data_IF_135900494145
#
_entry.id   IF_135900494145
#
_cell.length_a   1.000
_cell.length_b   1.000
_cell.length_c   1.000
_cell.angle_alpha   90.00
_cell.angle_beta   90.00
_cell.angle_gamma   90.00
#
_symmetry.space_group_name_H-M   'P 1'
#
loop_
_entity.id
_entity.type
_entity.pdbx_description
1 polymer ?
#
# COMPACT_ATOMS: atom_id res chain seq x y z
N UNK A 1 7.00 -1.94 -11.83
CA UNK A 1 6.78 -0.72 -11.26
C UNK A 1 6.70 0.18 -12.98
N UNK A 2 6.95 -0.87 -14.42
CA UNK A 2 6.56 0.92 -15.88
C UNK A 2 4.92 0.51 -16.32
N UNK A 3 4.30 -0.19 -15.27
CA UNK A 3 2.67 -0.18 -15.44
C UNK A 3 2.54 1.32 -15.40
N UNK A 4 2.25 1.52 -14.52
CA UNK A 4 2.33 3.16 -13.89
C UNK A 4 2.41 4.05 -15.13
N UNK A 5 3.33 4.26 -15.37
CA UNK A 5 3.69 5.44 -16.62
C UNK A 5 2.78 4.91 -18.12
N UNK A 6 2.46 3.77 -18.08
CA UNK A 6 1.51 3.19 -19.19
C UNK A 6 0.00 3.20 -18.98
N UNK A 7 -0.11 3.25 -18.02
CA UNK A 7 -1.50 3.00 -17.16
C UNK A 7 -2.00 4.89 -17.14
N UNK A 8 -1.26 5.59 -16.27
CA UNK A 8 -1.86 6.79 -15.48
C UNK A 8 -2.27 7.67 -16.98
N UNK A 9 -1.30 7.75 -18.21
CA UNK A 9 -1.73 8.54 -19.42
C UNK A 9 -3.37 8.13 -19.76
N UNK A 10 -3.40 6.64 -19.93
CA UNK A 10 -4.95 6.30 -20.54
C UNK A 10 -5.76 6.87 -19.34
N UNK A 11 -5.95 7.15 -18.08
CA UNK A 11 -6.51 7.81 -17.11
C UNK A 11 -6.49 9.23 -17.63
N UNK A 12 -6.02 9.58 -18.32
CA UNK A 12 -6.22 11.28 -18.48
C UNK A 12 -5.26 12.43 -17.54
N UNK A 13 -4.04 11.45 -16.63
CA UNK A 13 -2.68 11.87 -15.99
C UNK A 13 -1.68 11.86 -16.76
N UNK A 14 -0.93 13.18 -16.40
CA UNK A 14 0.65 13.53 -17.02
C UNK A 14 1.67 13.19 -15.99
N UNK A 15 1.20 13.80 -14.57
CA UNK A 15 1.90 13.24 -13.30
C UNK A 15 1.59 12.25 -12.77
N UNK A 16 2.28 11.15 -11.67
CA UNK A 16 1.27 11.40 -10.65
C UNK A 16 2.76 10.49 -9.27
N UNK A 17 1.96 10.44 -7.81
CA UNK A 17 2.47 9.45 -7.47
C UNK A 17 2.03 8.86 -6.19
N UNK A 18 2.37 8.00 -6.00
CA UNK A 18 2.04 6.67 -5.55
C UNK A 18 2.50 6.67 -4.13
N UNK A 19 2.35 6.84 -2.92
CA UNK A 19 3.23 7.26 -1.38
C UNK A 19 2.36 5.68 -0.88
N UNK A 20 3.25 5.15 -0.43
CA UNK A 20 3.06 3.64 0.77
C UNK A 20 3.27 4.73 2.11
N UNK A 21 2.10 4.87 2.95
CA UNK A 21 2.11 5.57 4.25
C UNK A 21 1.94 4.25 5.60
N UNK A 22 2.92 4.22 6.04
CA UNK A 22 3.46 3.12 7.22
C UNK A 22 2.68 3.90 8.36
N UNK A 23 1.20 3.04 9.11
CA UNK A 23 0.35 3.90 10.10
C UNK A 23 0.15 2.58 10.52
N UNK A 24 1.34 2.28 11.84
CA UNK A 24 1.34 0.57 12.93
C UNK A 24 0.20 1.32 13.99
N UNK A 25 -0.12 1.98 14.59
CA UNK A 25 -1.24 2.02 15.61
C UNK A 25 -2.79 3.00 14.91
N UNK A 26 -3.55 2.58 15.53
CA UNK A 26 -5.11 3.23 16.33
C UNK A 26 -4.74 5.00 15.94
N UNK A 27 -3.46 5.77 16.30
CA UNK A 27 -3.16 7.02 16.26
C UNK A 27 -3.13 7.82 14.92
N UNK A 28 -3.58 6.60 14.12
CA UNK A 28 -3.39 7.72 12.33
C UNK A 28 -2.44 8.30 12.42
N UNK A 29 -1.21 8.00 12.66
CA UNK A 29 0.05 8.53 12.89
C UNK A 29 0.80 8.15 11.43
N UNK A 30 1.60 8.78 10.54
CA UNK A 30 2.28 8.37 9.40
C UNK A 30 3.77 8.07 10.09
N UNK A 31 4.26 7.11 10.55
CA UNK A 31 5.75 7.05 10.88
C UNK A 31 6.90 6.56 10.09
N UNK A 32 6.19 5.92 8.82
CA UNK A 32 7.51 6.41 7.59
C UNK A 32 6.52 6.54 6.33
N UNK A 33 7.14 6.97 5.08
CA UNK A 33 6.93 6.58 3.67
C UNK A 33 7.31 6.57 2.73
N UNK A 34 6.99 5.88 1.67
CA UNK A 34 8.01 5.17 0.43
C UNK A 34 7.43 6.29 -0.65
N UNK A 35 7.76 6.78 -1.41
CA UNK A 35 6.82 7.40 -2.74
C UNK A 35 7.61 6.78 -4.03
N UNK A 36 6.63 6.02 -5.00
CA UNK A 36 7.05 6.04 -6.48
C UNK A 36 6.51 7.49 -6.85
N UNK A 37 7.15 7.93 -8.00
CA UNK A 37 7.06 9.30 -9.03
C UNK A 37 7.20 8.76 -10.26
N UNK A 38 5.69 9.25 -10.88
CA UNK A 38 6.27 9.35 -12.67
C UNK A 38 6.00 11.15 -13.02
N UNK A 39 6.54 12.19 -12.21
CA UNK A 39 6.40 13.38 -12.69
C UNK A 39 7.93 14.17 -11.88
N UNK A 40 8.15 15.29 -12.74
CA UNK A 40 9.29 15.95 -12.41
C UNK A 40 9.70 15.69 -10.93
N UNK A 41 11.10 15.43 -10.79
CA UNK A 41 11.17 15.25 -9.06
C UNK A 41 11.38 16.39 -8.29
N UNK A 42 11.60 17.67 -8.83
CA UNK A 42 11.86 19.08 -8.17
C UNK A 42 10.72 19.34 -7.19
N UNK A 43 9.35 18.10 -7.82
CA UNK A 43 8.48 18.04 -7.21
C UNK A 43 8.16 17.66 -5.77
N UNK A 44 8.70 16.36 -5.78
CA UNK A 44 9.24 15.99 -4.04
C UNK A 44 10.46 16.31 -3.37
N UNK A 45 11.07 16.92 -4.07
CA UNK A 45 12.34 18.36 -3.37
C UNK A 45 11.78 19.10 -2.60
N UNK A 46 10.78 19.71 -3.22
CA UNK A 46 10.26 21.08 -2.78
C UNK A 46 9.53 20.27 -1.48
N UNK A 47 8.28 19.44 -1.93
CA UNK A 47 7.11 19.27 -1.13
C UNK A 47 8.07 18.54 0.45
N UNK A 48 9.22 18.13 0.37
CA UNK A 48 9.99 17.70 1.32
C UNK A 48 10.73 18.79 1.98
N UNK A 49 11.52 19.62 1.42
CA UNK A 49 12.04 20.57 1.72
C UNK A 49 10.99 21.97 2.62
N UNK A 50 9.92 22.28 2.04
CA UNK A 50 8.92 22.76 2.66
C UNK A 50 8.36 22.48 3.93
N UNK A 51 7.81 21.15 4.35
CA UNK A 51 8.32 20.54 4.92
C UNK A 51 6.15 19.93 4.79
N UNK A 52 5.75 20.20 3.58
CA UNK A 52 4.22 20.31 3.46
C UNK A 52 3.62 18.72 3.72
N UNK A 53 4.32 17.56 3.80
CA UNK A 53 3.53 16.68 4.24
C UNK A 53 2.74 16.98 5.69
N UNK A 54 3.46 17.88 6.59
CA UNK A 54 2.90 17.77 7.68
C UNK A 54 1.16 18.36 8.24
N UNK A 55 1.23 19.27 6.42
CA UNK A 55 -0.19 19.60 6.66
C UNK A 55 -0.81 19.69 5.15
N UNK A 56 -0.46 18.41 4.50
CA UNK A 56 -1.15 17.44 3.35
C UNK A 56 -2.65 17.73 3.57
N UNK A 57 -3.70 18.09 3.16
CA UNK A 57 -4.58 17.61 3.29
C UNK A 57 -5.07 16.21 2.45
N UNK A 58 -4.46 15.68 1.62
CA UNK A 58 -4.32 14.63 1.22
C UNK A 58 -4.13 13.53 1.62
N UNK A 59 -3.38 13.35 2.33
CA UNK A 59 -2.80 12.53 3.46
C UNK A 59 -3.64 12.65 4.25
N UNK A 60 -4.11 14.01 5.33
CA UNK A 60 -5.23 13.82 5.90
C UNK A 60 -6.72 12.58 5.35
N UNK A 61 -6.70 12.81 4.34
CA UNK A 61 -8.05 12.54 3.43
C UNK A 61 -8.05 10.84 3.32
N UNK A 62 -6.54 10.46 3.20
CA UNK A 62 -6.19 8.98 2.90
C UNK A 62 -6.10 8.50 4.23
N UNK A 63 -5.81 8.85 5.82
CA UNK A 63 -6.03 8.25 7.05
C UNK A 63 -7.11 8.18 7.12
N UNK A 64 -8.81 8.56 6.88
CA UNK A 64 -9.97 8.69 7.14
C UNK A 64 -10.67 8.36 6.50
N UNK A 65 -10.86 8.56 4.96
CA UNK A 65 -11.39 7.96 3.72
C UNK A 65 -11.21 7.31 2.73
N UNK A 66 -11.66 5.80 2.56
CA UNK A 66 -10.93 4.82 1.44
C UNK A 66 -11.66 5.44 0.20
N UNK A 67 -12.56 6.24 -0.41
CA UNK A 67 -13.16 6.69 -1.44
C UNK A 67 -11.89 7.42 -2.29
N UNK A 68 -11.73 7.50 -3.83
CA UNK A 68 -10.94 8.38 -4.66
C UNK A 68 -12.45 9.69 -4.58
N UNK A 69 -11.25 10.58 -4.37
CA UNK A 69 -12.12 12.02 -4.88
C UNK A 69 -11.15 12.76 -5.53
N UNK A 70 -11.84 13.78 -5.90
CA UNK A 70 -10.65 15.28 -6.61
C UNK A 70 -10.49 15.94 -5.28
N UNK A 71 -8.93 16.25 -5.91
CA UNK A 71 -7.89 17.09 -4.85
C UNK A 71 -8.72 18.39 -4.03
N UNK A 72 -9.54 19.11 -5.43
CA UNK A 72 -10.57 20.30 -5.01
C UNK A 72 -11.88 19.66 -3.79
N UNK A 73 -11.80 18.80 -4.07
CA UNK A 73 -13.21 18.32 -2.79
C UNK A 73 -12.60 18.35 -1.88
N UNK A 74 -11.46 17.95 -1.47
CA UNK A 74 -10.99 18.30 -0.02
C UNK A 74 -10.41 19.12 1.09
N UNK A 75 -11.12 19.42 1.91
CA UNK A 75 -10.84 20.16 2.94
C UNK A 75 -9.92 21.03 3.24
N UNK A 76 -9.25 21.93 2.69
CA UNK A 76 -7.86 22.36 3.20
C UNK A 76 -7.59 22.81 4.55
N UNK A 77 -7.41 22.02 5.72
CA UNK A 77 -6.86 23.19 7.00
C UNK A 77 -6.01 23.98 6.47
N UNK A 78 -6.11 25.29 6.19
CA UNK A 78 -5.40 26.43 6.00
C UNK A 78 -4.95 26.50 4.33
N UNK A 79 -5.11 27.55 3.75
CA UNK A 79 -4.95 27.59 2.58
C UNK A 79 -3.52 28.44 2.13
N UNK A 80 -2.67 26.99 1.84
CA UNK A 80 -1.40 27.29 1.29
C UNK A 80 -0.85 27.36 -0.22
N UNK A 81 -1.75 28.58 -0.62
CA UNK A 81 -1.94 28.72 -1.74
C UNK A 81 -0.41 28.35 -2.57
N UNK A 82 0.91 28.58 -2.16
CA UNK A 82 1.91 28.48 -2.36
C UNK A 82 2.82 27.22 -3.05
N UNK A 83 1.57 26.08 -2.10
CA UNK A 83 1.87 24.82 -1.77
C UNK A 83 0.87 24.45 -3.47
N UNK A 84 -0.11 24.53 -4.33
CA UNK A 84 -0.80 24.90 -5.18
C UNK A 84 0.02 24.82 -6.18
N UNK A 85 0.62 26.61 -6.27
CA UNK A 85 1.19 26.83 -7.10
C UNK A 85 2.44 26.05 -8.05
N UNK A 86 3.10 25.50 -6.73
CA UNK A 86 4.43 24.64 -6.92
C UNK A 86 4.18 23.73 -7.48
N UNK A 87 2.82 22.78 -7.07
CA UNK A 87 2.34 21.63 -7.13
C UNK A 87 2.03 22.04 -8.81
N UNK A 88 0.95 22.91 -9.02
CA UNK A 88 0.48 23.28 -10.20
C UNK A 88 1.54 23.12 -11.41
N UNK A 89 2.95 23.33 -11.24
CA UNK A 89 4.42 23.52 -12.10
C UNK A 89 4.90 22.40 -12.37
N UNK A 90 4.25 21.38 -11.34
CA UNK A 90 4.83 20.04 -11.96
C UNK A 90 3.96 19.49 -12.27
N UNK A 91 2.91 19.52 -12.66
CA UNK A 91 1.98 18.71 -13.71
C UNK A 91 0.90 18.37 -12.70
N UNK A 92 0.39 19.31 -11.58
CA UNK A 92 -0.61 18.76 -10.47
C UNK A 92 -1.66 20.46 -10.64
N UNK A 93 -2.23 20.44 -11.71
CA UNK A 93 -2.65 21.60 -12.22
C UNK A 93 -3.98 22.06 -11.75
N UNK A 94 -4.63 20.05 -11.97
CA UNK A 94 -5.81 19.37 -11.54
C UNK A 94 -5.39 18.29 -10.94
N UNK A 95 -5.99 17.60 -10.04
CA UNK A 95 -5.59 15.99 -9.11
C UNK A 95 -6.81 15.25 -8.76
N UNK A 96 -6.33 13.98 -9.01
CA UNK A 96 -7.26 12.95 -7.97
C UNK A 96 -6.51 12.34 -6.92
N UNK A 97 -6.97 12.09 -6.18
CA UNK A 97 -6.57 11.40 -5.07
C UNK A 97 -7.14 10.18 -4.80
N UNK A 98 -6.71 9.19 -4.72
CA UNK A 98 -7.01 7.65 -4.74
C UNK A 98 -6.62 7.11 -3.67
N UNK A 99 -7.27 6.91 -1.96
CA UNK A 99 -6.50 5.96 -1.23
C UNK A 99 -6.90 4.59 -1.51
N UNK A 100 -6.20 3.66 -0.75
CA UNK A 100 -6.64 2.29 -0.40
C UNK A 100 -5.93 1.36 0.16
N UNK A 101 -6.60 1.11 1.58
CA UNK A 101 -6.53 0.53 2.63
C UNK A 101 -6.72 -1.01 2.41
N UNK A 102 -6.10 -1.98 3.75
CA UNK A 102 -6.33 -3.27 3.86
C UNK A 102 -6.63 -3.34 5.52
N UNK A 103 -7.93 -4.64 5.63
CA UNK A 103 -8.89 -4.61 6.94
C UNK A 103 -7.76 -4.79 7.86
N UNK A 104 -6.74 -4.90 7.76
CA UNK A 104 -5.45 -5.36 9.06
C UNK A 104 -4.10 -4.68 8.44
N UNK A 105 -3.99 -4.16 7.87
CA UNK A 105 -3.03 -3.24 7.07
C UNK A 105 -2.11 -2.04 7.96
N UNK A 106 -0.96 -2.54 8.43
CA UNK A 106 -0.76 -0.90 8.27
C UNK A 106 0.39 0.09 7.49
N UNK A 107 -0.02 -0.55 6.54
CA UNK A 107 0.24 0.17 4.91
C UNK A 107 -1.22 0.60 4.37
N UNK A 108 -0.89 2.28 3.69
CA UNK A 108 -1.92 2.86 3.03
C UNK A 108 -1.38 2.92 1.98
N UNK A 109 -2.00 2.43 1.45
CA UNK A 109 -1.56 3.24 -0.47
C UNK A 109 -2.36 4.66 -0.75
N UNK A 110 -1.77 5.37 -1.79
CA UNK A 110 -2.02 6.54 -1.98
C UNK A 110 -1.61 7.01 -3.43
N UNK A 111 -2.55 6.53 -3.95
CA UNK A 111 -2.41 7.06 -5.48
C UNK A 111 -2.60 8.54 -5.72
N UNK A 112 -2.04 9.26 -6.27
CA UNK A 112 -2.74 10.86 -6.94
C UNK A 112 -1.75 10.96 -8.46
N UNK A 113 -2.75 11.58 -9.09
CA UNK A 113 -3.03 11.50 -10.23
C UNK A 113 -3.12 12.70 -10.87
N UNK A 114 -1.68 13.53 -11.76
CA UNK A 114 -1.90 15.11 -11.67
C UNK A 114 -2.12 15.24 -12.84
N UNK A 115 -3.05 16.55 -13.85
CA UNK A 115 -2.84 17.18 -15.36
C UNK A 115 -2.59 18.72 -14.85
N UNK A 116 -1.94 18.92 -16.07
CA UNK A 116 -1.47 20.31 -16.91
C UNK A 116 -2.53 21.20 -17.20
N UNK A 117 -3.16 20.61 -16.99
CA UNK A 117 -4.66 21.43 -17.83
C UNK A 117 -5.36 21.78 -16.14
N UNK A 118 -5.95 23.08 -16.07
CA UNK A 118 -6.18 23.67 -15.20
C UNK A 118 -7.88 23.03 -14.56
N UNK A 119 -7.95 23.90 -13.21
CA UNK A 119 -9.56 23.37 -13.36
C UNK A 119 -10.62 24.17 -13.82
N UNK A 120 -11.49 23.60 -14.13
CA UNK A 120 -12.30 22.65 -14.29
C UNK A 120 -11.94 21.43 -15.16
N UNK A 121 -11.13 21.98 -16.60
CA UNK A 121 -11.00 21.07 -17.60
C UNK A 121 -10.59 19.86 -17.20
N UNK A 122 -9.06 20.31 -16.52
CA UNK A 122 -8.37 18.66 -16.16
C UNK A 122 -9.04 17.74 -15.61
N UNK A 123 -9.95 18.23 -14.07
CA UNK A 123 -11.02 17.73 -13.18
C UNK A 123 -11.77 16.63 -14.44
N UNK A 124 -12.37 17.16 -15.39
CA UNK A 124 -13.38 16.56 -15.73
C UNK A 124 -12.54 15.54 -17.31
N UNK A 125 -11.40 15.91 -17.31
CA UNK A 125 -10.71 14.49 -17.80
C UNK A 125 -10.10 13.46 -17.15
N UNK A 126 -9.74 13.53 -15.53
CA UNK A 126 -9.13 12.63 -14.58
C UNK A 126 -10.35 12.09 -14.24
N UNK A 127 -11.43 12.76 -13.94
CA UNK A 127 -12.88 12.35 -13.40
C UNK A 127 -13.88 11.05 -13.96
N UNK A 128 -13.54 10.72 -15.30
CA UNK A 128 -14.45 10.16 -16.29
C UNK A 128 -14.67 8.58 -15.58
N UNK A 129 -16.46 8.00 -15.49
CA UNK A 129 -16.96 7.01 -14.53
C UNK A 129 -15.75 5.76 -14.65
N UNK A 130 -15.67 5.62 -15.78
CA UNK A 130 -14.24 4.49 -16.50
C UNK A 130 -13.17 4.82 -15.88
N UNK A 131 -12.34 5.81 -15.31
CA UNK A 131 -11.32 5.66 -14.53
C UNK A 131 -11.42 5.52 -13.43
N UNK A 132 -12.61 6.19 -12.52
CA UNK A 132 -12.39 6.24 -11.00
C UNK A 132 -12.30 4.43 -10.70
N UNK A 133 -12.88 3.68 -11.35
CA UNK A 133 -13.01 2.01 -10.81
C UNK A 133 -11.63 2.02 -11.40
N UNK A 134 -10.94 2.11 -12.84
CA UNK A 134 -9.38 2.05 -13.36
C UNK A 134 -8.16 1.84 -12.22
N UNK A 135 -8.20 3.90 -11.62
CA UNK A 135 -7.57 4.31 -10.62
C UNK A 135 -7.29 3.64 -9.87
N UNK A 136 -8.66 3.11 -8.98
CA UNK A 136 -8.69 2.14 -7.93
C UNK A 136 -7.86 0.97 -7.85
N UNK A 137 -8.47 0.09 -9.04
CA UNK A 137 -8.05 -0.91 -9.54
C UNK A 137 -6.02 -1.14 -9.66
N UNK A 138 -5.74 0.01 -10.25
CA UNK A 138 -4.48 0.40 -9.93
C UNK A 138 -3.85 0.58 -8.61
N UNK A 139 -4.49 1.58 -8.21
CA UNK A 139 -4.13 1.90 -6.75
C UNK A 139 -3.63 0.33 -5.92
N UNK A 140 -4.65 -0.46 -5.55
CA UNK A 140 -4.87 -1.24 -4.88
C UNK A 140 -3.55 -2.51 -5.17
N UNK A 141 -3.66 -2.18 -6.52
CA UNK A 141 -2.56 -3.56 -7.39
C UNK A 141 -1.36 -3.26 -7.06
N UNK A 142 -0.74 -1.84 -6.68
CA UNK A 142 0.55 -1.55 -6.55
C UNK A 142 0.79 -1.39 -4.83
N UNK A 143 -0.58 -1.22 -4.30
CA UNK A 143 -0.26 -1.50 -3.29
C UNK A 143 -0.33 -3.01 -2.75
N UNK A 144 -0.35 -3.94 -3.32
CA UNK A 144 -0.46 -5.86 -3.40
C UNK A 144 0.96 -5.73 -3.67
N UNK A 145 1.78 -5.49 -4.55
CA UNK A 145 3.41 -6.00 -4.66
C UNK A 145 4.28 -5.21 -3.66
N UNK A 146 3.60 -4.13 -3.12
CA UNK A 146 4.32 -3.74 -2.07
C UNK A 146 4.19 -5.09 -0.71
N UNK A 147 3.07 -5.22 -0.21
CA UNK A 147 2.97 -5.69 0.34
C UNK A 147 3.64 -7.23 0.64
N UNK A 148 3.47 -7.48 -0.59
CA UNK A 148 3.99 -8.72 -1.75
C UNK A 148 5.87 -9.02 -1.08
N UNK A 149 6.01 -7.95 -1.47
CA UNK A 149 7.61 -7.71 -1.17
C UNK A 149 8.16 -7.87 0.24
N UNK A 150 7.10 -7.06 0.54
CA UNK A 150 7.45 -6.90 2.15
C UNK A 150 7.54 -8.37 3.11
N UNK A 151 6.45 -8.94 2.58
CA UNK A 151 6.09 -10.67 2.90
C UNK A 151 7.45 -11.16 2.72
N UNK A 152 7.66 -10.98 1.44
CA UNK A 152 9.18 -11.71 0.97
C UNK A 152 10.22 -11.33 1.58
N UNK A 153 10.77 -10.15 1.86
CA UNK A 153 11.74 -9.57 2.82
C UNK A 153 11.54 -10.29 4.35
N UNK A 154 10.43 -10.40 4.82
CA UNK A 154 10.21 -10.59 5.89
C UNK A 154 10.83 -12.28 5.95
N UNK A 155 10.09 -13.29 5.00
CA UNK A 155 10.05 -14.31 5.07
C UNK A 155 11.61 -15.05 4.99
N UNK A 156 12.41 -14.00 3.90
CA UNK A 156 13.93 -14.33 3.61
C UNK A 156 14.67 -14.29 5.20
N UNK A 157 14.01 -12.97 5.75
CA UNK A 157 14.84 -12.62 7.33
C UNK A 157 14.52 -13.67 8.34
N UNK A 158 13.59 -14.19 8.35
CA UNK A 158 13.43 -15.58 9.48
C UNK A 158 13.56 -16.79 8.58
N UNK A 159 14.45 -16.83 7.67
CA UNK A 159 14.56 -18.06 6.61
C UNK A 159 13.57 -19.12 6.35
N UNK A 160 12.44 -18.51 6.21
CA UNK A 160 11.53 -19.38 5.93
C UNK A 160 10.95 -19.57 4.39
N UNK A 161 10.88 -21.17 4.30
CA UNK A 161 10.78 -21.54 2.81
C UNK A 161 9.40 -21.41 2.41
N UNK A 162 9.40 -22.11 1.07
CA UNK A 162 7.85 -21.77 0.41
C UNK A 162 6.66 -23.13 1.16
N UNK A 163 7.30 -23.98 1.55
CA UNK A 163 6.68 -25.30 2.12
C UNK A 163 5.96 -24.52 3.60
N UNK A 164 6.78 -24.21 4.51
CA UNK A 164 6.84 -23.75 5.86
C UNK A 164 5.84 -22.83 5.94
N UNK A 165 6.03 -21.64 4.55
CA UNK A 165 4.96 -20.33 4.63
C UNK A 165 3.54 -21.20 4.33
N UNK A 166 3.68 -22.33 3.23
CA UNK A 166 2.17 -22.84 3.07
C UNK A 166 1.91 -23.37 4.35
N UNK A 167 2.22 -23.98 5.12
CA UNK A 167 2.07 -24.58 6.32
C UNK A 167 2.07 -23.47 7.04
N UNK A 168 2.06 -22.60 7.40
CA UNK A 168 1.60 -21.31 8.06
C UNK A 168 0.30 -21.06 8.09
N UNK A 169 -0.02 -20.64 6.44
CA UNK A 169 -1.71 -19.83 5.83
C UNK A 169 -2.32 -21.45 6.23
N UNK A 170 -2.39 -22.50 6.02
CA UNK A 170 -2.99 -23.64 6.92
C UNK A 170 -3.38 -23.65 7.84
N UNK A 171 -2.36 -23.61 8.92
CA UNK A 171 -2.50 -23.41 10.30
C UNK A 171 -3.40 -22.05 10.97
N UNK A 172 -3.27 -20.97 10.02
CA UNK A 172 -3.80 -19.96 10.51
C UNK A 172 -5.66 -20.36 10.06
N UNK A 173 -5.46 -20.52 8.77
CA UNK A 173 -6.96 -20.82 8.50
C UNK A 173 -7.73 -21.95 9.15
N UNK A 174 -7.01 -22.79 10.37
CA UNK A 174 -7.40 -23.64 11.30
C UNK A 174 -7.75 -24.85 11.06
N UNK A 175 -6.48 -25.68 9.79
CA UNK A 175 -6.43 -26.88 9.69
C UNK A 175 -5.40 -27.53 10.71
N UNK A 176 -5.93 -28.65 10.66
CA UNK A 176 -5.37 -29.51 11.99
C UNK A 176 -3.85 -30.44 10.74
N UNK A 177 -3.21 -30.94 11.92
CA UNK A 177 -1.92 -31.40 11.22
C UNK A 177 -2.48 -32.52 10.34
N UNK A 178 -3.15 -33.50 10.35
CA UNK A 178 -3.89 -34.05 9.29
C UNK A 178 -4.51 -33.15 8.22
N UNK A 179 -5.50 -32.96 8.14
CA UNK A 179 -5.21 -31.90 7.27
C UNK A 179 -4.47 -30.94 6.37
N UNK A 180 -3.23 -30.68 6.91
CA UNK A 180 -2.20 -30.24 5.94
C UNK A 180 -1.85 -31.34 5.16
N UNK A 181 -1.40 -32.12 6.18
CA UNK A 181 -0.86 -33.48 5.72
C UNK A 181 -1.61 -34.00 4.36
N UNK A 182 -2.35 -34.07 4.16
CA UNK A 182 -3.35 -34.20 2.97
C UNK A 182 -3.60 -33.17 2.00
N UNK A 183 -3.22 -31.69 2.32
CA UNK A 183 -3.30 -30.83 1.37
C UNK A 183 -1.87 -30.72 0.58
N UNK A 184 -0.83 -31.51 1.58
CA UNK A 184 0.57 -31.23 0.94
C UNK A 184 1.05 -32.64 0.43
N UNK A 185 0.16 -33.49 0.36
CA UNK A 185 0.57 -34.56 0.05
C UNK A 185 1.74 -35.93 0.93
N UNK A 186 1.59 -35.55 2.26
CA UNK A 186 2.62 -35.87 2.54
C UNK A 186 2.50 -36.78 4.46
N UNK A 187 2.97 -37.20 5.11
CA UNK A 187 2.22 -37.55 6.46
C UNK A 187 2.35 -36.62 7.52
N UNK A 188 1.73 -37.14 8.20
CA UNK A 188 0.85 -35.81 9.41
C UNK A 188 2.40 -35.71 10.45
N UNK A 189 3.26 -36.80 10.39
CA UNK A 189 5.13 -36.73 11.04
C UNK A 189 5.66 -35.62 10.42
N UNK A 190 5.80 -35.66 8.98
CA UNK A 190 6.29 -34.77 8.09
C UNK A 190 5.64 -33.44 8.70
N UNK A 191 4.44 -33.10 8.98
CA UNK A 191 3.94 -31.94 9.22
C UNK A 191 4.54 -31.66 10.44
N UNK A 192 4.61 -32.08 11.29
CA UNK A 192 5.29 -32.15 12.86
C UNK A 192 6.30 -31.99 12.98
N UNK A 193 7.12 -32.46 11.92
CA UNK A 193 8.73 -32.34 11.71
C UNK A 193 8.56 -30.75 10.97
N UNK A 194 7.97 -30.12 10.13
CA UNK A 194 7.80 -28.78 9.76
C UNK A 194 7.49 -28.04 10.44
N UNK A 195 6.28 -27.89 11.82
CA UNK A 195 6.28 -27.63 12.55
C UNK A 195 7.03 -27.06 13.43
N UNK A 196 8.23 -28.21 14.13
CA UNK A 196 9.39 -27.39 14.71
C UNK A 196 10.46 -26.75 14.25
N UNK A 197 10.41 -27.11 13.14
CA UNK A 197 11.16 -25.79 12.01
C UNK A 197 10.60 -24.60 11.96
N UNK A 198 9.55 -24.41 11.81
CA UNK A 198 8.44 -23.13 12.04
C UNK A 198 8.82 -22.38 13.20
N UNK A 199 8.09 -23.32 14.17
CA UNK A 199 8.52 -23.04 15.63
C UNK A 199 10.60 -22.96 16.10
N UNK A 200 11.30 -23.18 15.67
CA UNK A 200 12.53 -23.02 15.90
C UNK A 200 13.20 -22.03 14.74
N UNK A 201 12.47 -21.64 14.16
CA UNK A 201 12.98 -20.15 12.99
C UNK A 201 12.18 -18.78 13.65
N UNK A 202 11.20 -19.16 13.84
CA UNK A 202 10.21 -17.97 14.64
C UNK A 202 10.21 -17.68 15.71
N UNK A 203 11.34 -18.95 17.12
CA UNK A 203 12.02 -18.03 18.29
C UNK A 203 10.26 -18.68 18.99
N UNK A 204 9.51 -19.85 18.78
CA UNK A 204 8.52 -19.95 19.76
C UNK A 204 8.13 -21.02 19.83
N UNK A 205 7.58 -21.54 21.17
CA UNK A 205 7.51 -22.80 21.49
C UNK A 205 6.26 -23.82 20.93
N UNK A 206 5.00 -23.41 19.99
CA UNK A 206 4.52 -23.95 19.21
C UNK A 206 3.91 -23.27 18.10
N UNK A 207 3.42 -23.81 17.38
CA UNK A 207 2.75 -23.79 16.11
C UNK A 207 1.51 -22.48 15.87
N UNK A 208 0.67 -22.59 16.81
CA UNK A 208 -0.53 -21.54 16.95
C UNK A 208 0.59 -19.95 17.75
N UNK A 209 1.48 -20.08 18.39
CA UNK A 209 2.11 -18.67 18.37
C UNK A 209 3.38 -18.58 17.55
N UNK A 210 3.66 -19.92 17.01
CA UNK A 210 4.35 -19.05 15.21
C UNK A 210 3.42 -18.37 14.50
N UNK A 211 2.13 -18.80 14.12
CA UNK A 211 1.30 -18.45 13.67
C UNK A 211 0.75 -16.70 14.05
N UNK A 212 0.24 -16.55 15.16
CA UNK A 212 0.28 -15.17 15.76
C UNK A 212 1.76 -14.25 15.55
N UNK A 213 3.04 -14.97 15.59
CA UNK A 213 4.03 -13.98 15.81
C UNK A 213 4.42 -13.88 13.95
N UNK A 214 3.94 -14.33 13.20
CA UNK A 214 3.83 -14.04 11.30
C UNK A 214 2.77 -13.11 10.84
N UNK A 215 1.58 -13.32 11.60
CA UNK A 215 0.31 -12.44 11.68
C UNK A 215 1.26 -10.63 11.96
N UNK A 216 2.07 -10.76 13.50
CA UNK A 216 2.65 -9.34 14.00
C UNK A 216 3.51 -9.09 13.14
N UNK A 217 4.69 -10.18 12.45
CA UNK A 217 5.65 -9.67 11.63
C UNK A 217 5.11 -9.89 9.98
N UNK A 218 3.86 -9.45 9.85
CA UNK A 218 3.13 -9.23 8.32
C UNK A 218 3.01 -10.44 7.53
N UNK A 219 3.89 -11.63 8.14
CA UNK A 219 4.09 -12.87 7.10
C UNK A 219 2.77 -13.41 6.58
N UNK A 220 2.24 -13.25 7.48
CA UNK A 220 0.37 -13.80 7.28
C UNK A 220 -0.64 -12.16 7.19
N UNK A 221 -1.46 -12.51 6.66
CA UNK A 221 -2.84 -11.62 6.71
C UNK A 221 -3.29 -11.42 7.93
#
# INVERSE_FOLDING_TARGET
MKIMGRVVPQLGGRSYTYRWLHVPDRTRAITDQRCLIGCHPGWMHAYISQQWYRKDPSLDYALRNSTSTLASDIEALGDDHRAKDVAARYGFRSAVVCPVHRPSGTVIGLLQIGNGLPQPEGERVLWQDRHRVLMRALADEVLNWHIDALRDEEASRVALDKREQAVLRLVRAGRTACNVADTLGVSERTVYDIFQKINRKLGVSHITRAVAMAIDKGLLD
#
